data_IF_466643501784
#
_entry.id   IF_466643501784
#
_cell.length_a   1.000
_cell.length_b   1.000
_cell.length_c   1.000
_cell.angle_alpha   90.00
_cell.angle_beta   90.00
_cell.angle_gamma   90.00
#
_symmetry.space_group_name_H-M   'P 1'
#
loop_
_entity.id
_entity.type
_entity.pdbx_description
1 polymer ?
#
# COMPACT_ATOMS: atom_id res chain seq x y z
N UNK A 1 -12.16 4.71 9.50
CA UNK A 1 -11.51 6.00 9.04
C UNK A 1 -12.13 6.45 8.08
N UNK A 2 -12.28 7.78 7.94
CA UNK A 2 -13.58 8.51 7.09
C UNK A 2 -12.62 8.46 5.52
N UNK A 3 -14.30 8.68 4.75
CA UNK A 3 -13.26 8.91 3.27
C UNK A 3 -12.24 9.81 2.60
N UNK A 4 -12.61 10.87 3.12
CA UNK A 4 -11.14 11.71 3.16
C UNK A 4 -10.31 11.74 3.71
N UNK A 5 -10.28 10.95 4.88
CA UNK A 5 -9.27 10.76 5.08
C UNK A 5 -8.22 9.68 5.05
N UNK A 6 -8.61 8.36 4.42
CA UNK A 6 -8.68 7.55 3.52
C UNK A 6 -7.97 7.92 2.14
N UNK A 7 -8.47 8.90 1.01
CA UNK A 7 -8.31 9.24 0.36
C UNK A 7 -6.89 10.00 0.36
N UNK A 8 -6.94 11.10 1.61
CA UNK A 8 -5.37 11.81 1.53
C UNK A 8 -4.33 10.86 1.83
N UNK A 9 -4.89 9.98 2.97
CA UNK A 9 -3.42 9.05 3.16
C UNK A 9 -3.34 8.03 1.86
N UNK A 10 -3.39 7.58 1.04
CA UNK A 10 -3.89 7.01 0.29
C UNK A 10 -2.58 7.94 -1.13
N UNK A 11 -2.93 9.12 -1.31
CA UNK A 11 -2.63 10.17 -2.29
C UNK A 11 -0.97 10.73 -1.45
N UNK A 12 -0.99 10.46 -0.50
CA UNK A 12 0.52 10.89 0.35
C UNK A 12 1.44 9.58 0.26
N UNK A 13 0.41 8.45 0.58
CA UNK A 13 1.53 7.38 -0.02
C UNK A 13 1.84 7.03 -0.94
N UNK A 14 1.17 7.42 -2.04
CA UNK A 14 1.69 7.55 -3.49
C UNK A 14 2.84 8.35 -3.82
N UNK A 15 2.18 9.70 -3.12
CA UNK A 15 3.56 10.70 -3.25
C UNK A 15 4.79 10.24 -2.79
N UNK A 16 4.65 9.78 -1.47
CA UNK A 16 5.73 8.91 -0.98
C UNK A 16 6.54 7.90 -1.55
N UNK A 17 5.87 6.65 -2.22
CA UNK A 17 6.66 5.73 -3.05
C UNK A 17 7.03 6.85 -4.81
N UNK A 18 6.24 7.80 -4.98
CA UNK A 18 6.80 8.35 -6.45
C UNK A 18 8.15 9.06 -6.06
N UNK A 19 8.32 9.95 -5.08
CA UNK A 19 9.63 10.16 -4.25
C UNK A 19 10.96 9.18 -4.25
N UNK A 20 10.07 8.35 -3.89
CA UNK A 20 11.47 7.20 -3.27
C UNK A 20 11.92 7.02 -5.24
N UNK A 21 10.83 6.85 -6.08
CA UNK A 21 10.91 5.97 -7.36
C UNK A 21 11.96 7.05 -7.88
N UNK A 22 11.93 8.38 -8.19
CA UNK A 22 13.04 9.30 -8.46
C UNK A 22 14.00 9.21 -7.79
N UNK A 23 14.06 9.62 -6.47
CA UNK A 23 15.55 8.96 -5.54
C UNK A 23 16.19 7.32 -6.74
N UNK A 24 15.75 6.66 -6.31
CA UNK A 24 16.10 5.49 -7.26
C UNK A 24 16.75 5.65 -8.20
N UNK A 25 15.96 6.53 -9.37
CA UNK A 25 16.87 6.43 -10.39
C UNK A 25 18.12 7.56 -10.47
N UNK A 26 17.58 8.63 -9.85
CA UNK A 26 18.80 9.47 -9.12
C UNK A 26 19.83 8.63 -8.75
N UNK A 27 20.05 8.00 -8.03
CA UNK A 27 21.07 7.05 -7.47
C UNK A 27 21.88 5.81 -8.47
N UNK A 28 20.73 5.41 -9.22
CA UNK A 28 21.19 5.00 -10.28
C UNK A 28 21.57 5.76 -11.57
N UNK A 29 21.28 6.61 -12.27
CA UNK A 29 21.71 7.53 -12.92
C UNK A 29 23.04 8.38 -12.52
N UNK A 30 23.76 8.58 -11.45
CA UNK A 30 24.44 9.26 -10.90
C UNK A 30 25.61 7.90 -10.58
N UNK A 31 25.32 7.19 -10.43
CA UNK A 31 26.34 5.78 -9.91
C UNK A 31 26.55 5.41 -8.66
N UNK A 32 25.57 5.75 -7.92
CA UNK A 32 26.37 6.63 -6.50
C UNK A 32 26.79 5.43 -5.55
N UNK A 33 28.00 5.42 -5.15
CA UNK A 33 28.95 4.73 -4.57
C UNK A 33 28.00 3.98 -3.24
N UNK A 34 28.27 2.22 -3.50
CA UNK A 34 27.84 1.59 -2.15
C UNK A 34 25.95 1.25 -2.80
N UNK A 35 25.68 2.00 -4.28
CA UNK A 35 23.96 1.50 -4.56
C UNK A 35 24.73 0.80 -5.84
N UNK A 36 25.63 0.69 -6.90
CA UNK A 36 25.95 0.13 -7.56
C UNK A 36 26.32 -1.41 -7.55
N UNK A 37 26.80 -1.95 -6.31
CA UNK A 37 27.48 -2.63 -5.84
C UNK A 37 26.76 -4.00 -4.73
N UNK A 38 25.76 -3.30 -4.75
CA UNK A 38 24.71 -3.89 -3.57
C UNK A 38 23.26 -4.38 -4.53
N UNK A 39 23.24 -5.56 -5.46
CA UNK A 39 22.21 -5.72 -5.84
C UNK A 39 21.18 -6.38 -4.93
N UNK A 40 21.28 -6.53 -4.20
CA UNK A 40 20.16 -7.25 -3.08
C UNK A 40 19.35 -5.94 -2.53
N UNK A 41 19.85 -4.69 -2.11
CA UNK A 41 18.78 -3.27 -1.61
C UNK A 41 18.48 -2.96 -2.40
N UNK A 42 18.90 -3.08 -3.87
CA UNK A 42 18.70 -2.06 -5.18
C UNK A 42 17.13 -2.96 -5.26
N UNK A 43 17.10 -3.99 -5.49
CA UNK A 43 15.91 -4.89 -6.09
C UNK A 43 14.75 -4.96 -4.73
N UNK A 44 14.85 -5.06 -3.56
CA UNK A 44 14.05 -5.01 -2.41
C UNK A 44 13.56 -3.60 -2.06
N UNK A 45 14.39 -2.18 -2.76
CA UNK A 45 13.64 -0.99 -2.73
C UNK A 45 13.07 -0.58 -3.93
N UNK A 46 13.33 -1.17 -5.16
CA UNK A 46 12.55 -1.33 -6.28
C UNK A 46 10.92 -2.07 -5.91
N UNK A 47 11.07 -3.22 -5.33
CA UNK A 47 10.02 -3.69 -4.98
C UNK A 47 9.23 -2.82 -4.20
N UNK A 48 10.20 -2.46 -3.14
CA UNK A 48 8.82 -1.36 -1.66
C UNK A 48 8.75 -0.19 -2.81
N UNK A 49 9.07 0.28 -3.59
CA UNK A 49 8.44 1.69 -4.33
C UNK A 49 7.64 0.99 -5.62
N UNK A 50 7.69 0.02 -6.23
CA UNK A 50 6.39 -0.74 -7.21
C UNK A 50 5.13 -0.92 -6.55
N UNK A 51 5.38 -1.85 -5.54
CA UNK A 51 4.51 -2.64 -4.69
C UNK A 51 3.92 -1.55 -4.17
N UNK A 52 4.20 -0.62 -3.45
CA UNK A 52 3.98 0.50 -2.65
C UNK A 52 3.23 1.48 -3.25
N UNK A 53 3.38 2.11 -4.50
CA UNK A 53 3.30 2.70 -5.29
C UNK A 53 1.64 2.16 -6.05
N UNK A 54 1.70 1.13 -6.71
CA UNK A 54 0.66 0.57 -7.20
C UNK A 54 -0.40 -0.11 -6.14
N UNK A 55 0.40 -0.14 -4.94
CA UNK A 55 -1.39 -0.51 -3.69
C UNK A 55 -1.62 0.69 -3.07
N UNK A 56 -1.12 1.64 -2.87
CA UNK A 56 -1.71 3.44 -3.07
C UNK A 56 -2.21 3.73 -3.60
N UNK A 57 -2.16 3.49 -5.35
CA UNK A 57 -3.16 3.85 -6.44
C UNK A 57 -4.48 2.99 -6.24
N UNK A 58 -4.08 1.55 -5.92
CA UNK A 58 -5.06 1.02 -5.90
C UNK A 58 -5.99 1.33 -4.76
N UNK A 59 -5.57 2.25 -3.12
CA UNK A 59 -6.58 2.32 -1.94
C UNK A 59 -7.30 3.77 -2.42
N UNK A 60 -6.74 4.57 -3.53
CA UNK A 60 -7.53 5.10 -4.58
C UNK A 60 -8.81 4.96 -5.41
N UNK A 61 -8.89 3.79 -5.79
CA UNK A 61 -9.62 3.29 -6.28
C UNK A 61 -10.48 2.43 -5.54
N UNK A 62 -10.32 2.20 -4.66
CA UNK A 62 -11.35 1.72 -3.42
C UNK A 62 -11.62 2.58 -2.62
N UNK A 63 -11.36 3.98 -2.33
CA UNK A 63 -12.03 4.74 -1.67
C UNK A 63 -13.32 5.62 -2.63
N UNK A 64 -12.56 5.58 -3.58
CA UNK A 64 -13.92 5.40 -4.78
C UNK A 64 -14.56 4.90 -4.95
N UNK A 65 -14.89 3.62 -4.62
CA UNK A 65 -15.42 2.22 -4.85
C UNK A 65 -16.67 1.86 -3.75
N UNK A 66 -15.88 2.51 -2.66
CA UNK A 66 -16.58 2.10 -1.89
C UNK A 66 -17.79 2.96 -1.56
N UNK A 67 -17.90 4.47 -2.01
CA UNK A 67 -18.46 5.67 -2.19
C UNK A 67 -19.30 5.27 -3.26
N UNK A 68 -19.14 4.57 -4.45
CA UNK A 68 -20.32 4.09 -5.23
C UNK A 68 -21.20 2.78 -4.94
N UNK A 69 -20.40 2.31 -4.10
CA UNK A 69 -21.53 1.14 -3.90
C UNK A 69 -22.13 1.27 -2.41
N UNK A 70 -21.76 2.65 -1.96
CA UNK A 70 -22.98 3.40 -0.59
C UNK A 70 -22.57 2.28 0.29
N UNK A 71 -21.37 1.26 0.62
CA UNK A 71 -20.86 0.89 1.55
C UNK A 71 -21.22 0.88 2.51
N UNK A 72 -22.16 0.43 3.69
CA UNK A 72 -22.29 0.86 5.19
C UNK A 72 -21.01 1.24 5.77
N UNK A 73 -21.14 2.32 6.69
CA UNK A 73 -19.38 3.02 7.64
C UNK A 73 -18.63 2.09 7.75
N UNK A 74 -19.78 1.37 9.03
CA UNK A 74 -18.64 0.32 9.78
C UNK A 74 -17.76 -0.39 8.67
N UNK A 75 -17.80 -1.18 7.65
CA UNK A 75 -17.68 -2.26 6.57
C UNK A 75 -16.81 -1.41 6.01
N UNK A 76 -17.13 -0.38 5.27
CA UNK A 76 -16.33 0.67 4.63
C UNK A 76 -15.15 1.15 6.01
N UNK A 77 -15.09 1.43 6.83
CA UNK A 77 -14.09 2.17 8.04
C UNK A 77 -12.95 0.76 8.14
N UNK A 78 -13.73 -0.61 8.16
CA UNK A 78 -12.37 -1.41 8.30
C UNK A 78 -11.96 -1.84 6.74
N UNK A 79 -12.56 -2.08 5.77
CA UNK A 79 -12.17 -2.46 4.48
C UNK A 79 -10.68 -0.99 3.91
N UNK A 80 -11.05 0.30 4.75
CA UNK A 80 -10.29 1.30 4.15
C UNK A 80 -8.79 1.15 5.21
N UNK A 81 -8.85 0.61 6.40
CA UNK A 81 -7.98 0.54 6.73
C UNK A 81 -6.91 -0.25 6.83
N UNK A 82 -7.72 -1.48 6.33
CA UNK A 82 -7.07 -2.88 5.83
C UNK A 82 -6.39 -2.50 4.87
N UNK A 83 -6.91 -1.76 3.78
CA UNK A 83 -5.87 -1.78 2.80
C UNK A 83 -4.97 -1.15 2.62
N UNK A 84 -5.13 0.01 3.13
CA UNK A 84 -3.95 1.36 3.10
C UNK A 84 -2.86 0.72 4.49
N UNK A 85 -3.31 -0.23 5.68
CA UNK A 85 -2.07 -0.19 6.44
C UNK A 85 -1.32 -1.82 5.66
N UNK A 86 -1.93 -2.60 4.95
CA UNK A 86 -1.58 -3.52 3.88
C UNK A 86 -1.07 -2.81 2.97
N UNK A 87 -0.87 -2.22 2.61
CA UNK A 87 -0.51 -1.48 1.44
C UNK A 87 0.90 -0.81 1.79
N UNK A 88 0.75 -0.02 3.55
CA UNK A 88 2.16 0.35 3.88
C UNK A 88 3.38 -0.60 4.36
N UNK A 89 2.46 -1.86 5.21
CA UNK A 89 3.21 -3.52 5.18
C UNK A 89 3.66 -4.07 3.87
N UNK A 90 3.07 -4.13 3.14
CA UNK A 90 4.11 -4.55 1.39
C UNK A 90 4.78 -3.68 1.44
N UNK A 91 4.97 -2.30 0.88
CA UNK A 91 5.69 -0.72 0.48
C UNK A 91 7.21 -1.32 1.22
N UNK A 92 6.44 -0.95 3.09
CA UNK A 92 7.61 -0.49 3.91
C UNK A 92 8.25 -1.58 4.28
N UNK A 93 7.68 -3.43 4.06
CA UNK A 93 8.29 -4.07 4.55
C UNK A 93 9.53 -4.49 3.74
N UNK A 94 9.01 -4.61 2.50
CA UNK A 94 10.09 -4.62 1.46
C UNK A 94 11.24 -3.37 1.32
N UNK A 95 10.82 -1.74 1.13
CA UNK A 95 11.57 -1.03 1.74
C UNK A 95 12.81 -1.48 3.51
N UNK A 96 12.43 -2.04 4.22
CA UNK A 96 12.93 -2.15 5.66
C UNK A 96 13.46 -3.27 5.26
N UNK A 97 12.98 -4.26 4.53
CA UNK A 97 14.03 -5.54 4.53
C UNK A 97 15.40 -5.57 3.57
N UNK A 98 14.91 -4.70 2.53
CA UNK A 98 16.39 -4.34 1.77
C UNK A 98 17.20 -3.30 2.04
N UNK A 99 16.95 -2.53 3.16
CA UNK A 99 17.85 -1.46 4.18
C UNK A 99 18.37 -2.61 5.19
N UNK A 100 17.99 -3.59 5.90
CA UNK A 100 18.51 -4.20 6.85
C UNK A 100 19.27 -5.77 6.52
N UNK A 101 19.40 -6.08 5.19
CA UNK A 101 20.03 -7.12 4.56
C UNK A 101 21.00 -7.55 4.97
N UNK A 102 20.96 -8.80 4.85
CA UNK A 102 22.24 -10.29 5.00
C UNK A 102 23.09 -9.56 3.96
N UNK A 103 23.95 -10.80 4.04
CA UNK A 103 24.87 -10.73 3.00
C UNK A 103 24.51 -11.02 1.38
N UNK A 104 23.15 -12.44 1.81
CA UNK A 104 21.98 -13.29 0.72
C UNK A 104 21.18 -13.13 0.96
N UNK A 105 20.26 -12.24 2.07
CA UNK A 105 18.92 -12.73 2.80
C UNK A 105 18.40 -11.22 3.01
N UNK A 106 17.42 -10.53 2.52
CA UNK A 106 16.37 -10.00 3.30
C UNK A 106 16.71 -9.81 4.61
N UNK A 107 16.73 -8.49 4.96
CA UNK A 107 15.88 -8.58 6.21
C UNK A 107 15.06 -8.97 6.89
N UNK A 108 14.89 -8.97 8.84
CA UNK A 108 13.52 -9.28 9.13
C UNK A 108 12.31 -9.08 8.68
N UNK A 109 12.44 -7.45 8.63
CA UNK A 109 11.07 -6.63 8.03
C UNK A 109 10.14 -7.35 6.58
N UNK A 110 10.90 -8.54 6.06
CA UNK A 110 10.14 -8.54 4.93
C UNK A 110 9.22 -9.63 5.66
N UNK A 111 8.97 -10.25 6.57
CA UNK A 111 7.89 -10.94 7.12
C UNK A 111 6.57 -10.81 7.19
N UNK A 112 6.89 -9.01 7.13
CA UNK A 112 5.38 -8.63 7.07
C UNK A 112 4.24 -8.36 5.90
N UNK A 113 5.47 -8.78 4.48
CA UNK A 113 4.96 -8.15 3.71
C UNK A 113 3.74 -9.47 3.20
N UNK A 114 3.83 -10.54 3.67
CA UNK A 114 2.28 -11.88 3.43
C UNK A 114 1.46 -11.51 3.99
N UNK A 115 1.35 -10.88 5.40
CA UNK A 115 0.21 -10.21 6.02
C UNK A 115 -0.22 -8.89 5.07
N UNK A 116 0.84 -7.88 4.90
CA UNK A 116 0.07 -7.05 4.20
C UNK A 116 -0.68 -7.32 3.10
N UNK A 117 -0.29 -8.14 2.19
CA UNK A 117 -1.07 -8.38 0.89
C UNK A 117 -2.18 -9.42 1.48
N UNK A 118 -2.10 -10.03 2.04
CA UNK A 118 -3.30 -10.56 2.59
C UNK A 118 -4.63 -9.34 3.27
N UNK A 119 -4.24 -8.93 3.95
CA UNK A 119 -5.22 -7.18 3.91
C UNK A 119 -5.50 -6.92 2.92
N UNK A 120 -4.45 -6.53 1.95
CA UNK A 120 -5.04 -5.83 0.72
C UNK A 120 -6.04 -6.38 -0.10
N UNK A 121 -5.56 -7.75 -0.21
CA UNK A 121 -6.42 -8.96 -0.98
C UNK A 121 -7.85 -9.23 -0.11
N UNK A 122 -7.71 -9.20 0.74
CA UNK A 122 -9.24 -9.24 1.94
C UNK A 122 -9.99 -8.37 1.59
N UNK A 123 -9.23 -6.62 1.83
CA UNK A 123 -10.24 -5.62 1.48
C UNK A 123 -10.88 -5.25 0.38
N UNK A 124 -9.86 -5.83 -1.20
CA UNK A 124 -10.33 -5.88 -2.14
C UNK A 124 -11.76 -6.51 -2.20
N UNK A 125 -11.55 -7.92 -2.36
CA UNK A 125 -12.58 -8.80 -2.03
C UNK A 125 -13.69 -8.60 -1.11
N UNK A 126 -13.82 -7.45 -0.26
CA UNK A 126 -14.75 -7.08 0.49
C UNK A 126 -15.25 -6.57 -0.24
N UNK A 127 -14.63 -5.22 -0.65
CA UNK A 127 -15.36 -4.62 -1.63
C UNK A 127 -16.00 -4.81 -2.78
N UNK A 128 -15.44 -5.93 -3.79
CA UNK A 128 -16.26 -6.52 -4.40
C UNK A 128 -17.58 -7.48 -4.13
N UNK A 129 -17.61 -7.59 -2.69
CA UNK A 129 -18.82 -8.64 -2.41
C UNK A 129 -19.77 -7.56 -1.62
N UNK A 130 -19.49 -6.54 -1.58
CA UNK A 130 -20.57 -5.27 -1.37
C UNK A 130 -21.68 -5.28 -2.30
N UNK A 131 -22.54 -5.32 -1.80
CA UNK A 131 -23.91 -5.42 -2.59
C UNK A 131 -24.68 -4.17 -2.58
N UNK A 132 -25.42 -3.49 -3.85
CA UNK A 132 -25.72 -2.79 -3.82
C UNK A 132 -27.30 -2.80 -2.87
N UNK A 133 -27.29 -2.00 -1.65
CA UNK A 133 -29.01 -2.18 -1.17
C UNK A 133 -28.94 -2.52 0.51
N UNK A 134 -27.45 -2.78 0.70
CA UNK A 134 -27.42 -3.39 2.24
C UNK A 134 -27.43 -1.79 3.18
N UNK A 135 -28.25 -1.13 3.15
CA UNK A 135 -28.65 0.18 3.45
C UNK A 135 -29.79 -0.61 4.99
N UNK A 136 -28.88 -0.07 6.26
CA UNK A 136 -29.68 -0.25 7.36
C UNK A 136 -31.21 0.69 7.55
N UNK A 137 -32.24 -0.12 7.47
CA UNK A 137 -33.33 0.52 7.06
C UNK A 137 -33.67 1.09 8.43
N UNK A 138 -33.47 3.01 8.29
CA UNK A 138 -33.57 3.70 9.61
C UNK A 138 -32.75 5.16 9.84
N UNK A 139 -32.37 5.25 8.57
CA UNK A 139 -31.74 6.57 8.61
C UNK A 139 -32.14 7.22 8.04
N UNK A 140 -33.16 8.10 9.09
CA UNK A 140 -34.05 9.40 8.63
C UNK A 140 -33.39 10.51 8.52
N UNK A 141 -33.20 11.18 7.29
CA UNK A 141 -32.27 12.31 6.83
C UNK A 141 -32.49 13.56 7.97
#
# INVERSE_FOLDING_TARGET
>A
MSPERHLRWSLALAALFLAMGLWLEAMIGLRAAGWVDDPLRREFLRLGHAHGGVLALLNVGVAWALGQLETPSAWAGKIRRATLLGALLVGGGFVAGGLTHGPTDPGPPVLVVPAGALMVLGGVVATALVRPGDRVPGGSR
#
